data_IF_254428178385
#
_entry.id   IF_254428178385
#
_cell.length_a   1.000
_cell.length_b   1.000
_cell.length_c   1.000
_cell.angle_alpha   90.00
_cell.angle_beta   90.00
_cell.angle_gamma   90.00
#
_symmetry.space_group_name_H-M   'P 1'
#
loop_
_entity.id
_entity.type
_entity.pdbx_description
1 polymer ?
#
# COMPACT_ATOMS: atom_id res chain seq x y z
N UNK A 1 30.97 59.79 -26.89
CA UNK A 1 30.20 59.11 -25.94
C UNK A 1 30.26 57.60 -26.32
N UNK A 2 30.54 56.64 -25.74
CA UNK A 2 30.01 55.23 -26.41
C UNK A 2 28.76 54.85 -25.69
N UNK A 3 27.85 54.35 -26.33
CA UNK A 3 26.34 53.90 -25.72
C UNK A 3 26.76 52.64 -25.64
N UNK A 4 26.48 51.93 -24.17
CA UNK A 4 26.32 50.63 -23.43
C UNK A 4 24.95 50.45 -23.21
N UNK A 5 24.82 48.66 -23.18
CA UNK A 5 23.40 47.92 -23.20
C UNK A 5 22.76 48.65 -21.69
N UNK A 6 21.27 48.77 -22.09
CA UNK A 6 20.76 49.62 -20.67
C UNK A 6 20.05 48.23 -19.49
N UNK A 7 19.57 47.25 -20.29
CA UNK A 7 18.65 45.89 -19.13
C UNK A 7 19.51 45.00 -20.17
N UNK A 8 19.62 43.65 -19.20
CA UNK A 8 19.46 42.07 -19.89
C UNK A 8 19.25 41.08 -18.81
N UNK A 9 18.18 39.89 -19.18
CA UNK A 9 17.79 38.93 -18.35
C UNK A 9 18.35 37.77 -18.80
N UNK A 10 19.33 37.34 -20.10
CA UNK A 10 19.60 36.45 -20.68
C UNK A 10 20.21 35.42 -20.35
N UNK A 11 20.91 35.83 -18.63
CA UNK A 11 21.80 34.84 -18.18
C UNK A 11 21.02 34.24 -16.91
N UNK A 12 19.92 35.01 -16.36
CA UNK A 12 19.18 35.09 -14.79
C UNK A 12 18.40 33.27 -15.43
N UNK A 13 18.12 32.59 -15.62
CA UNK A 13 17.37 31.76 -16.12
C UNK A 13 17.98 30.57 -15.62
N UNK A 14 19.18 30.31 -16.32
CA UNK A 14 20.67 29.60 -16.50
C UNK A 14 21.02 29.70 -15.16
N UNK A 15 21.27 30.45 -14.80
CA UNK A 15 21.36 31.02 -13.01
C UNK A 15 20.77 30.14 -12.05
N UNK A 16 19.07 30.54 -12.50
CA UNK A 16 18.26 29.85 -11.13
C UNK A 16 18.24 28.50 -11.12
N UNK A 17 18.62 28.35 -12.36
CA UNK A 17 18.44 26.31 -12.60
C UNK A 17 19.58 25.81 -11.99
N UNK A 18 20.87 26.17 -12.54
CA UNK A 18 21.69 25.45 -11.33
C UNK A 18 21.48 24.89 -10.40
N UNK A 19 21.02 25.24 -9.77
CA UNK A 19 20.80 24.80 -7.83
C UNK A 19 18.85 24.23 -7.98
N UNK A 20 18.40 24.24 -9.08
CA UNK A 20 16.91 24.48 -9.04
C UNK A 20 15.98 25.32 -8.37
N UNK A 21 15.20 25.88 -8.87
CA UNK A 21 13.72 26.61 -8.41
C UNK A 21 13.42 25.63 -7.24
N UNK A 22 13.71 25.31 -5.88
CA UNK A 22 12.61 24.32 -5.17
C UNK A 22 11.29 24.95 -4.56
N UNK A 23 10.62 24.39 -4.56
CA UNK A 23 8.79 24.39 -4.09
C UNK A 23 9.51 25.14 -2.74
N UNK A 24 8.38 25.55 -2.07
CA UNK A 24 8.54 25.91 -0.65
C UNK A 24 8.01 24.31 0.16
N UNK A 25 8.50 23.81 0.88
CA UNK A 25 8.56 22.80 1.59
C UNK A 25 7.28 22.82 2.77
N UNK A 26 6.30 22.16 1.86
CA UNK A 26 4.43 21.62 2.87
C UNK A 26 5.36 20.73 4.12
N UNK A 27 4.15 21.72 5.02
CA UNK A 27 4.33 20.92 6.32
C UNK A 27 3.17 20.17 6.69
N UNK A 28 2.75 19.60 7.68
CA UNK A 28 1.62 18.98 8.07
C UNK A 28 0.65 19.61 8.74
N UNK A 29 1.58 19.86 9.78
CA UNK A 29 0.62 21.44 10.36
C UNK A 29 1.63 22.80 10.42
N UNK A 30 1.13 23.60 9.56
CA UNK A 30 1.53 25.20 9.77
C UNK A 30 0.64 25.74 10.76
N UNK A 31 2.00 27.19 10.98
CA UNK A 31 1.56 27.97 12.21
C UNK A 31 0.58 28.68 11.94
N UNK A 32 -0.29 29.55 12.87
CA UNK A 32 -1.97 29.23 12.89
C UNK A 32 -1.68 31.36 13.19
N UNK A 33 -0.48 31.67 12.73
CA UNK A 33 0.07 33.42 12.58
C UNK A 33 -1.37 34.07 11.66
N UNK A 34 -1.83 35.00 11.94
CA UNK A 34 -2.44 35.92 10.97
C UNK A 34 -3.84 35.43 11.26
N UNK A 35 -4.82 33.89 11.88
CA UNK A 35 -6.08 33.70 12.24
C UNK A 35 -6.40 34.79 13.23
N UNK A 36 -8.01 34.58 13.39
CA UNK A 36 -8.36 35.88 13.84
C UNK A 36 -8.22 35.90 15.00
N UNK A 37 -7.60 36.59 16.18
CA UNK A 37 -7.76 36.70 17.69
C UNK A 37 -8.52 35.81 18.67
N UNK A 38 -9.92 36.56 18.20
CA UNK A 38 -11.50 35.88 18.83
C UNK A 38 -11.35 34.34 18.58
N UNK A 39 -11.24 33.69 17.61
CA UNK A 39 -11.05 32.50 17.44
C UNK A 39 -10.02 31.62 18.07
N UNK A 40 -8.76 32.28 17.94
CA UNK A 40 -7.40 31.88 18.94
C UNK A 40 -7.86 31.61 19.89
N UNK A 41 -8.49 32.91 21.09
CA UNK A 41 -8.43 32.55 22.35
C UNK A 41 -9.24 31.66 23.09
N UNK A 42 -10.14 31.46 21.70
CA UNK A 42 -11.36 30.01 22.11
C UNK A 42 -10.70 29.16 22.25
N UNK A 43 -10.09 28.68 20.75
CA UNK A 43 -9.10 27.48 20.53
C UNK A 43 -8.03 26.90 21.62
N UNK A 44 -7.68 28.18 22.46
CA UNK A 44 -6.55 28.03 23.23
C UNK A 44 -7.08 27.98 24.64
N UNK A 45 -8.33 28.24 24.87
CA UNK A 45 -9.47 27.47 26.23
C UNK A 45 -9.79 26.34 26.40
N UNK A 46 -10.58 26.19 24.95
CA UNK A 46 -10.62 24.77 24.63
C UNK A 46 -9.45 23.41 25.04
N UNK A 47 -8.37 23.96 24.30
CA UNK A 47 -6.83 22.97 24.51
C UNK A 47 -6.83 23.16 26.16
N UNK A 48 -6.61 24.26 26.44
CA UNK A 48 -6.40 24.62 28.01
C UNK A 48 -7.36 23.34 28.72
N UNK A 49 -8.89 22.97 28.93
CA UNK A 49 -9.79 22.18 29.63
C UNK A 49 -9.75 21.08 28.80
N UNK A 50 -9.04 20.69 27.98
CA UNK A 50 -9.42 19.27 27.91
C UNK A 50 -8.75 17.95 28.53
N UNK A 51 -8.07 18.30 29.73
CA UNK A 51 -7.63 17.74 30.65
C UNK A 51 -8.70 17.06 31.74
N UNK A 52 -9.86 17.77 31.68
CA UNK A 52 -10.68 18.07 32.69
C UNK A 52 -11.63 16.12 31.99
N UNK A 53 -12.02 16.46 30.98
CA UNK A 53 -12.64 15.42 30.16
C UNK A 53 -12.13 13.80 30.02
N UNK A 54 -10.77 13.51 30.33
CA UNK A 54 -10.03 12.42 29.90
C UNK A 54 -10.53 11.47 30.78
N UNK A 55 -10.83 11.53 32.01
CA UNK A 55 -11.57 10.10 32.44
C UNK A 55 -12.42 9.57 31.99
N UNK A 56 -13.50 10.40 31.26
CA UNK A 56 -15.04 9.88 30.35
C UNK A 56 -14.04 9.56 29.06
N UNK A 57 -13.25 10.27 28.62
CA UNK A 57 -12.99 9.34 27.13
C UNK A 57 -12.46 7.93 27.48
N UNK A 58 -11.00 8.41 28.17
CA UNK A 58 -10.45 6.68 28.45
C UNK A 58 -11.68 5.85 28.54
N UNK A 59 -12.39 6.30 29.51
CA UNK A 59 -13.60 4.87 30.06
C UNK A 59 -14.41 4.34 28.65
N UNK A 60 -14.86 5.87 28.00
CA UNK A 60 -15.55 5.48 26.43
C UNK A 60 -14.56 4.38 25.87
N UNK A 61 -13.11 4.88 24.95
CA UNK A 61 -12.16 4.19 24.50
C UNK A 61 -12.49 3.03 24.72
N UNK A 62 -12.10 2.43 26.22
CA UNK A 62 -12.01 1.50 26.60
C UNK A 62 -13.05 0.49 26.41
N UNK A 63 -14.45 0.60 26.39
CA UNK A 63 -15.54 0.33 26.18
C UNK A 63 -15.63 -0.13 24.61
N UNK A 64 -15.22 0.87 23.45
CA UNK A 64 -15.12 0.45 22.20
C UNK A 64 -13.80 -0.09 21.78
N UNK A 65 -12.98 -0.45 22.41
CA UNK A 65 -12.14 -1.87 22.17
C UNK A 65 -12.69 -2.46 22.34
N UNK A 66 -12.84 -3.14 24.06
CA UNK A 66 -13.22 -4.61 24.12
C UNK A 66 -14.48 -4.77 23.15
N UNK A 67 -15.38 -3.83 22.82
CA UNK A 67 -16.61 -3.78 22.26
C UNK A 67 -15.93 -4.93 20.44
N UNK A 68 -14.65 -3.90 20.57
CA UNK A 68 -14.06 -4.45 18.99
C UNK A 68 -13.51 -5.57 19.00
N UNK A 69 -12.69 -6.47 20.45
CA UNK A 69 -12.33 -6.78 20.52
C UNK A 69 -13.64 -8.51 20.52
N UNK A 70 -14.52 -8.05 21.47
CA UNK A 70 -15.69 -8.93 21.19
C UNK A 70 -15.95 -9.92 19.48
N UNK A 71 -16.33 -8.06 19.07
CA UNK A 71 -16.73 -8.15 17.71
C UNK A 71 -15.99 -9.41 16.69
N UNK A 72 -14.35 -8.71 16.91
CA UNK A 72 -13.36 -9.78 16.07
C UNK A 72 -13.12 -11.14 16.48
N UNK A 73 -13.93 -11.20 18.14
CA UNK A 73 -13.41 -12.95 18.41
C UNK A 73 -15.06 -13.94 18.05
N UNK A 74 -16.12 -12.98 17.85
CA UNK A 74 -17.30 -13.45 17.25
C UNK A 74 -17.62 -14.23 15.80
N UNK A 75 -16.87 -14.40 14.83
CA UNK A 75 -16.59 -15.28 13.75
C UNK A 75 -15.84 -15.94 13.76
N UNK A 76 -16.70 -17.36 14.80
CA UNK A 76 -16.09 -18.42 14.76
C UNK A 76 -17.50 -19.60 15.03
N UNK A 77 -18.66 -18.85 14.29
CA UNK A 77 -19.89 -20.22 14.40
C UNK A 77 -19.52 -19.83 12.39
N UNK A 78 -19.26 -20.67 11.56
CA UNK A 78 -19.48 -20.96 10.25
C UNK A 78 -20.91 -20.88 10.42
N UNK A 79 -21.68 -20.02 9.73
CA UNK A 79 -23.38 -20.45 9.11
C UNK A 79 -22.50 -20.86 7.96
N UNK A 80 -22.66 -22.34 8.20
CA UNK A 80 -23.32 -23.36 7.02
C UNK A 80 -23.19 -22.74 5.25
N UNK A 81 -22.65 -21.72 4.62
CA UNK A 81 -23.02 -21.13 3.59
C UNK A 81 -22.22 -22.74 2.85
N UNK A 82 -23.34 -23.25 2.37
CA UNK A 82 -22.66 -24.55 1.36
C UNK A 82 -22.06 -23.33 0.38
N UNK A 83 -20.97 -24.02 -0.19
CA UNK A 83 -19.82 -23.42 -0.55
C UNK A 83 -20.86 -23.75 -2.50
N UNK A 84 -21.48 -22.67 -3.25
CA UNK A 84 -22.21 -22.84 -4.48
C UNK A 84 -20.40 -22.64 -5.04
N UNK A 85 -20.26 -23.53 -5.42
CA UNK A 85 -18.66 -23.53 -6.56
C UNK A 85 -19.50 -23.25 -7.69
N UNK A 86 -19.09 -22.10 -8.11
CA UNK A 86 -19.01 -21.89 -9.72
C UNK A 86 -19.02 -22.88 -10.84
N UNK A 87 -19.87 -23.92 -11.08
CA UNK A 87 -19.65 -25.42 -11.76
C UNK A 87 -19.19 -24.18 -13.61
N UNK A 88 -18.20 -24.56 -13.42
CA UNK A 88 -18.09 -23.61 -14.83
C UNK A 88 -16.80 -23.30 -15.35
N UNK A 89 -15.26 -24.22 -15.17
CA UNK A 89 -14.24 -24.79 -15.53
C UNK A 89 -14.31 -26.07 -16.00
N UNK A 90 -13.85 -26.43 -17.21
CA UNK A 90 -13.18 -28.04 -17.25
C UNK A 90 -12.03 -28.06 -16.31
N UNK A 91 -11.74 -29.46 -15.61
CA UNK A 91 -10.68 -30.07 -14.94
C UNK A 91 -9.08 -29.16 -15.21
N UNK A 92 -9.12 -30.03 -16.96
CA UNK A 92 -8.21 -29.67 -17.63
C UNK A 92 -8.15 -28.11 -17.54
N UNK A 93 -8.72 -27.15 -17.97
CA UNK A 93 -8.27 -25.85 -18.13
C UNK A 93 -7.97 -25.31 -17.06
N UNK A 94 -8.11 -25.56 -15.65
CA UNK A 94 -8.16 -25.05 -14.32
C UNK A 94 -6.29 -25.68 -14.65
N UNK A 95 -6.31 -26.93 -14.70
CA UNK A 95 -4.93 -27.03 -14.76
C UNK A 95 -4.07 -26.73 -15.32
N UNK A 96 -4.28 -26.41 -16.60
CA UNK A 96 -3.33 -25.54 -17.48
C UNK A 96 -3.43 -24.54 -16.55
N UNK A 97 -4.29 -23.74 -15.99
CA UNK A 97 -3.86 -22.31 -15.55
C UNK A 97 -2.86 -22.25 -14.34
N UNK A 98 -3.24 -22.90 -13.40
CA UNK A 98 -2.17 -23.59 -12.39
C UNK A 98 -0.82 -24.02 -13.15
N UNK A 99 -1.17 -24.88 -13.58
CA UNK A 99 0.62 -25.10 -14.73
C UNK A 99 1.29 -23.47 -14.82
N UNK A 100 1.23 -22.93 -15.70
CA UNK A 100 0.96 -21.73 -16.08
C UNK A 100 1.24 -20.61 -15.26
N UNK A 101 1.00 -20.48 -13.88
CA UNK A 101 1.03 -19.47 -13.09
C UNK A 101 2.41 -19.68 -13.05
N UNK A 102 2.96 -17.78 -12.72
CA UNK A 102 4.49 -18.01 -12.71
C UNK A 102 5.54 -18.90 -10.96
N UNK A 103 4.21 -18.55 -9.73
CA UNK A 103 4.98 -18.89 -8.76
C UNK A 103 4.39 -20.43 -8.32
N UNK A 104 2.57 -20.63 -8.44
CA UNK A 104 2.01 -21.69 -8.22
C UNK A 104 2.64 -23.24 -9.17
N UNK A 105 2.73 -22.66 -10.74
CA UNK A 105 3.23 -23.56 -10.72
C UNK A 105 4.72 -24.26 -11.67
N UNK A 106 5.57 -23.95 -10.65
CA UNK A 106 6.98 -23.50 -11.22
C UNK A 106 7.21 -25.14 -10.66
N UNK A 107 6.67 -25.68 -9.47
CA UNK A 107 7.23 -27.18 -9.91
C UNK A 107 6.86 -28.30 -10.48
N UNK A 108 5.43 -27.99 -11.38
CA UNK A 108 4.85 -28.83 -11.98
C UNK A 108 5.80 -28.81 -13.63
N UNK A 109 5.67 -27.36 -13.41
CA UNK A 109 6.45 -27.32 -15.28
C UNK A 109 8.42 -27.63 -14.65
N UNK A 110 9.08 -28.05 -13.54
CA UNK A 110 9.88 -28.72 -13.42
C UNK A 110 10.13 -30.14 -13.17
N UNK A 111 8.84 -30.63 -13.37
CA UNK A 111 8.85 -31.98 -13.11
C UNK A 111 8.32 -32.53 -14.65
N UNK A 112 7.55 -31.54 -15.44
CA UNK A 112 7.61 -31.87 -16.57
C UNK A 112 8.86 -31.74 -17.61
N UNK A 113 9.79 -30.97 -17.23
CA UNK A 113 10.70 -30.58 -18.23
C UNK A 113 11.97 -31.96 -17.21
N UNK A 114 11.78 -32.47 -16.44
CA UNK A 114 12.53 -33.84 -15.67
C UNK A 114 11.71 -35.04 -16.56
N UNK A 115 11.60 -35.18 -17.81
CA UNK A 115 11.78 -36.01 -18.56
C UNK A 115 12.51 -37.18 -18.38
N UNK A 116 12.97 -38.53 -18.03
CA UNK A 116 13.87 -39.30 -18.04
C UNK A 116 15.24 -38.86 -19.15
N UNK A 117 16.25 -38.82 -18.92
CA UNK A 117 17.27 -38.71 -19.61
C UNK A 117 17.71 -40.07 -19.54
N UNK A 118 17.18 -41.20 -20.41
CA UNK A 118 17.66 -42.43 -20.13
C UNK A 118 16.51 -43.30 -20.68
N UNK A 119 16.27 -43.79 -22.44
CA UNK A 119 15.85 -44.72 -22.49
C UNK A 119 16.77 -45.84 -22.91
N UNK A 120 17.21 -46.79 -21.52
CA UNK A 120 17.54 -48.07 -22.02
C UNK A 120 16.60 -48.69 -23.17
N UNK A 121 17.55 -48.88 -23.96
CA UNK A 121 16.95 -49.90 -24.99
C UNK A 121 17.65 -51.63 -24.63
N UNK A 122 16.23 -52.35 -24.94
CA UNK A 122 16.52 -53.83 -24.07
C UNK A 122 17.04 -54.26 -25.95
N UNK A 123 18.29 -54.56 -24.59
CA UNK A 123 19.37 -55.57 -26.11
C UNK A 123 19.39 -56.86 -25.53
N UNK A 124 19.04 -57.56 -26.73
CA UNK A 124 18.54 -58.93 -27.09
C UNK A 124 20.20 -60.11 -27.56
N UNK A 125 20.45 -60.80 -27.50
CA UNK A 125 21.52 -61.26 -27.95
C UNK A 125 21.26 -62.25 -28.71
N UNK A 126 22.64 -62.66 -29.70
CA UNK A 126 22.64 -62.77 -31.20
C UNK A 126 22.50 -64.44 -31.62
N UNK A 127 21.97 -64.90 -32.23
CA UNK A 127 22.12 -65.93 -32.92
C UNK A 127 21.98 -65.67 -34.97
#
# INVERSE_FOLDING_TARGET
MAKSKNHTTHNQSRKWHRNGIKKPRSQRYESLKGVDPKFLRNMRFAKKHNKKGLKKVQANNAKAISARAEAIKAPVKPKEVKPRIPTGSSRKLSQLAYTAHPNLGKHARAHITKAPKGAQAPTNPPE
#
